data_IF_327378302023
#
_entry.id   IF_327378302023
#
_cell.length_a   1.000
_cell.length_b   1.000
_cell.length_c   1.000
_cell.angle_alpha   90.00
_cell.angle_beta   90.00
_cell.angle_gamma   90.00
#
_symmetry.space_group_name_H-M   'P 1'
#
loop_
_entity.id
_entity.type
_entity.pdbx_description
1 polymer ?
#
# COMPACT_ATOMS: atom_id res chain seq x y z
N UNK A 1 -3.69 -19.15 -0.90
CA UNK A 1 -3.09 -18.68 0.12
C UNK A 1 -3.07 -17.19 -0.41
N UNK A 2 -3.63 -16.37 -0.01
CA UNK A 2 -3.38 -14.94 -0.47
C UNK A 2 -2.99 -14.15 0.42
N UNK A 3 -1.91 -13.32 0.09
CA UNK A 3 -0.73 -13.01 1.13
C UNK A 3 -1.75 -11.59 1.65
N UNK A 4 -1.32 -11.32 3.08
CA UNK A 4 -2.22 -10.14 3.51
C UNK A 4 -1.54 -8.70 3.15
N UNK A 5 -1.12 -8.28 2.20
CA UNK A 5 -0.65 -6.92 1.94
C UNK A 5 -1.42 -6.06 1.96
N UNK A 6 -1.58 -4.65 3.03
CA UNK A 6 -2.25 -3.08 2.79
C UNK A 6 -1.17 -2.81 1.94
N UNK A 7 -1.52 -2.48 0.78
CA UNK A 7 -1.03 -1.73 -0.48
C UNK A 7 -1.35 -0.39 -0.35
N UNK A 8 0.47 0.29 -0.25
CA UNK A 8 0.12 2.04 -0.73
C UNK A 8 0.23 1.85 -1.91
N UNK A 9 -0.18 2.71 -2.79
CA UNK A 9 -0.38 3.21 -4.22
C UNK A 9 0.16 4.60 -4.15
N UNK A 10 1.38 5.12 -4.55
CA UNK A 10 2.11 5.87 -5.18
C UNK A 10 2.17 6.62 -6.17
N UNK A 11 1.65 7.94 -6.64
CA UNK A 11 2.09 8.27 -7.66
C UNK A 11 3.40 9.41 -8.07
N UNK A 12 4.31 8.86 -8.77
CA UNK A 12 5.84 9.80 -9.07
C UNK A 12 5.29 10.64 -10.07
N UNK A 13 5.76 11.80 -10.36
CA UNK A 13 6.74 12.84 -11.67
C UNK A 13 8.30 12.40 -11.01
N UNK A 14 8.74 11.92 -12.39
CA UNK A 14 10.24 11.82 -12.22
C UNK A 14 10.83 13.09 -12.48
N UNK A 15 11.44 13.66 -11.27
CA UNK A 15 12.83 14.33 -11.94
C UNK A 15 14.09 13.14 -11.28
N UNK A 16 14.77 13.25 -12.45
CA UNK A 16 15.99 12.37 -12.12
C UNK A 16 17.14 12.66 -11.47
N UNK A 17 17.68 11.71 -10.16
CA UNK A 17 19.00 11.55 -10.09
C UNK A 17 18.82 10.06 -9.36
N UNK A 18 19.42 9.30 -9.22
CA UNK A 18 20.50 8.54 -10.28
C UNK A 18 20.49 7.40 -10.45
N UNK A 19 20.84 6.61 -11.29
CA UNK A 19 20.71 5.05 -11.71
C UNK A 19 19.28 4.74 -11.73
N UNK A 20 19.48 3.82 -13.32
CA UNK A 20 18.20 3.45 -13.87
C UNK A 20 17.05 4.02 -14.20
N UNK A 21 16.45 3.70 -15.38
CA UNK A 21 14.88 3.87 -15.69
C UNK A 21 13.86 3.76 -15.07
N UNK A 22 13.62 3.83 -14.50
CA UNK A 22 12.06 3.83 -13.77
C UNK A 22 11.10 4.97 -14.35
N UNK A 23 10.87 4.94 -15.60
CA UNK A 23 9.63 5.11 -16.17
C UNK A 23 8.31 4.86 -15.51
N UNK A 24 7.97 4.37 -14.63
CA UNK A 24 6.71 4.52 -13.97
C UNK A 24 6.49 5.76 -12.95
N UNK A 25 5.57 6.47 -13.39
CA UNK A 25 5.57 7.31 -12.82
C UNK A 25 4.42 7.31 -11.55
N UNK A 26 4.58 5.68 -11.15
CA UNK A 26 3.83 5.41 -10.51
C UNK A 26 4.55 4.29 -9.53
N UNK A 27 4.24 3.79 -7.92
CA UNK A 27 5.06 2.60 -7.59
C UNK A 27 3.63 2.17 -6.42
N UNK A 28 4.05 0.75 -6.19
CA UNK A 28 3.24 -0.07 -5.21
C UNK A 28 3.61 -0.04 -3.71
N UNK A 29 3.67 -0.18 -2.45
CA UNK A 29 4.59 -0.30 -1.53
C UNK A 29 3.39 -1.08 -0.71
N UNK A 30 4.27 -2.35 -0.70
CA UNK A 30 3.95 -3.30 0.56
C UNK A 30 3.97 -2.95 1.47
N UNK A 31 2.85 -3.63 2.93
CA UNK A 31 3.12 -3.26 4.12
C UNK A 31 2.58 -5.01 4.69
N UNK A 32 3.16 -5.83 5.35
CA UNK A 32 3.07 -6.97 5.99
C UNK A 32 2.03 -6.86 6.73
N UNK A 33 0.98 -7.54 7.65
CA UNK A 33 0.49 -7.38 8.58
C UNK A 33 -0.30 -8.41 8.84
N UNK A 34 0.05 -8.94 10.44
CA UNK A 34 -0.85 -10.15 10.94
C UNK A 34 -1.64 -9.74 11.82
N UNK A 35 -2.45 -8.54 12.18
CA UNK A 35 -3.39 -8.18 12.79
C UNK A 35 -4.73 -8.65 12.56
N UNK A 36 -5.04 -9.15 11.36
CA UNK A 36 -6.79 -9.61 10.69
C UNK A 36 -6.23 -10.96 10.40
N UNK A 37 -6.90 -11.53 11.67
CA UNK A 37 -7.45 -13.44 11.61
C UNK A 37 -5.72 -13.94 11.49
N UNK A 38 -4.67 -13.65 11.86
CA UNK A 38 -3.35 -14.17 11.80
C UNK A 38 -2.41 -14.96 10.62
N UNK A 39 -3.10 -13.97 9.53
CA UNK A 39 -2.82 -14.79 7.95
C UNK A 39 -1.43 -14.25 7.92
N UNK A 40 -0.44 -13.87 8.24
CA UNK A 40 0.80 -13.29 7.93
C UNK A 40 1.55 -13.62 9.39
N UNK A 41 1.88 -14.64 9.47
CA UNK A 41 2.29 -15.61 10.64
C UNK A 41 3.92 -14.96 10.06
N UNK A 42 4.59 -15.30 9.39
CA UNK A 42 5.90 -15.77 9.20
C UNK A 42 6.56 -14.26 9.72
N UNK A 43 8.22 -14.34 9.47
CA UNK A 43 8.86 -13.51 10.11
C UNK A 43 9.21 -12.47 8.64
N UNK A 44 9.57 -10.92 8.71
CA UNK A 44 10.26 -10.65 7.66
C UNK A 44 11.07 -10.94 6.58
N UNK A 45 12.17 -12.28 6.69
CA UNK A 45 12.60 -12.92 5.53
C UNK A 45 12.08 -13.46 5.47
N UNK A 46 10.93 -14.17 5.77
CA UNK A 46 10.43 -15.46 5.04
C UNK A 46 9.24 -14.41 4.48
N UNK A 47 8.43 -13.96 4.74
CA UNK A 47 7.45 -13.02 3.74
C UNK A 47 7.90 -12.27 2.89
N UNK A 48 9.46 -11.73 2.48
CA UNK A 48 9.75 -11.17 1.69
C UNK A 48 10.35 -12.08 0.42
N UNK A 49 10.84 -13.46 0.84
CA UNK A 49 10.87 -14.53 0.26
C UNK A 49 10.01 -14.94 -0.57
N UNK A 50 9.04 -15.10 -0.04
CA UNK A 50 7.29 -15.73 -0.55
C UNK A 50 6.74 -14.77 -1.22
N UNK A 51 6.89 -13.72 -0.86
CA UNK A 51 6.50 -12.75 -2.21
C UNK A 51 6.94 -12.32 -3.41
N UNK A 52 8.06 -12.28 -3.07
CA UNK A 52 9.39 -12.00 -3.87
C UNK A 52 9.24 -13.65 -5.42
N UNK A 53 9.26 -14.78 -4.52
CA UNK A 53 9.31 -15.98 -5.64
C UNK A 53 8.30 -16.64 -5.65
N UNK A 54 7.16 -17.15 -4.69
CA UNK A 54 5.43 -17.47 -5.01
C UNK A 54 4.65 -16.45 -5.90
N UNK A 55 5.09 -14.76 -5.85
CA UNK A 55 3.98 -13.98 -6.08
C UNK A 55 4.62 -13.08 -7.35
N UNK A 56 5.79 -13.33 -7.68
CA UNK A 56 6.86 -12.81 -8.26
C UNK A 56 6.68 -11.22 -8.11
N UNK A 57 6.41 -10.71 -7.28
CA UNK A 57 6.05 -8.90 -6.49
C UNK A 57 7.23 -8.54 -6.88
N UNK A 58 7.14 -7.58 -8.13
CA UNK A 58 8.32 -6.58 -8.68
C UNK A 58 8.07 -5.79 -7.95
N UNK A 59 7.52 -5.23 -6.91
CA UNK A 59 7.47 -3.46 -6.06
C UNK A 59 8.03 -3.83 -4.60
N UNK A 60 8.53 -2.69 -3.85
CA UNK A 60 9.00 -3.03 -2.79
C UNK A 60 7.92 -4.01 -1.40
N UNK A 61 8.13 -4.59 -0.97
CA UNK A 61 8.23 -5.00 0.49
C UNK A 61 8.70 -4.85 1.56
N UNK A 62 7.95 -4.18 2.95
CA UNK A 62 8.24 -3.59 4.04
C UNK A 62 8.35 -4.90 4.91
N UNK A 63 9.36 -3.93 5.93
CA UNK A 63 8.67 -5.11 6.94
C UNK A 63 7.48 -5.21 7.82
N UNK A 64 7.29 -5.89 8.71
CA UNK A 64 5.65 -6.36 9.11
C UNK A 64 5.68 -4.95 10.51
N UNK A 65 4.34 -4.58 9.93
CA UNK A 65 3.81 -3.56 10.71
C UNK A 65 2.69 -3.62 11.37
N UNK A 66 1.96 -3.12 12.61
CA UNK A 66 0.85 -2.69 12.76
C UNK A 66 -0.20 -1.76 12.20
N UNK A 67 -1.13 -1.90 12.12
CA UNK A 67 -1.40 -1.00 11.11
C UNK A 67 -2.75 -0.17 12.07
N UNK A 68 -3.21 -1.16 12.95
CA UNK A 68 -4.31 -1.13 14.13
C UNK A 68 -3.75 -0.83 15.35
N UNK A 69 -4.32 -0.18 16.59
CA UNK A 69 -3.84 -0.17 17.96
C UNK A 69 -2.70 0.68 18.41
N UNK A 70 -2.11 1.34 19.98
CA UNK A 70 -0.89 1.44 20.26
C UNK A 70 -0.02 1.86 19.44
N UNK A 71 0.74 0.51 18.79
CA UNK A 71 1.66 0.36 18.27
C UNK A 71 1.74 0.46 16.59
N UNK A 72 0.77 1.05 16.03
CA UNK A 72 0.33 1.60 14.83
C UNK A 72 1.45 2.38 14.00
N UNK A 73 1.88 1.55 13.32
CA UNK A 73 3.52 2.05 12.51
C UNK A 73 2.78 3.62 11.91
N UNK A 74 3.99 4.54 12.05
CA UNK A 74 3.67 6.23 11.93
C UNK A 74 2.90 6.49 10.28
N UNK A 75 3.62 5.55 9.53
CA UNK A 75 2.57 5.85 7.97
C UNK A 75 0.90 5.72 8.17
N UNK A 76 0.67 4.82 9.08
CA UNK A 76 -0.47 3.99 9.01
C UNK A 76 -1.31 5.10 10.01
N UNK A 77 -0.74 5.82 10.75
CA UNK A 77 -1.31 7.06 11.72
C UNK A 77 -1.84 8.31 10.73
N UNK A 78 -0.94 8.53 10.45
CA UNK A 78 -0.95 9.57 9.05
C UNK A 78 -2.01 8.94 7.96
N UNK A 79 -2.00 7.84 7.21
CA UNK A 79 -2.93 7.41 6.27
C UNK A 79 -4.66 7.25 6.29
N UNK A 80 -4.45 6.83 8.11
CA UNK A 80 -6.11 6.46 8.11
C UNK A 80 -6.52 8.23 8.62
N UNK A 81 -5.87 8.60 9.04
CA UNK A 81 -6.33 10.33 9.42
C UNK A 81 -6.38 11.40 8.14
N UNK A 82 -5.85 11.10 6.96
CA UNK A 82 -5.70 11.48 6.29
C UNK A 82 -7.17 11.05 4.91
N UNK A 83 -7.54 10.20 5.06
CA UNK A 83 -8.23 9.62 4.45
C UNK A 83 -10.00 9.88 4.26
N UNK A 84 -10.37 11.13 5.08
CA UNK A 84 -11.07 11.93 4.86
C UNK A 84 -12.68 10.87 4.95
N UNK A 85 -12.63 9.57 5.64
CA UNK A 85 -13.64 8.67 5.59
C UNK A 85 -14.55 9.16 6.76
N UNK A 86 -15.99 9.10 6.93
CA UNK A 86 -17.14 8.99 7.71
C UNK A 86 -16.65 7.18 8.45
N UNK A 87 -16.52 6.39 7.71
CA UNK A 87 -16.36 5.25 8.39
C UNK A 87 -14.59 5.36 9.26
N UNK A 88 -14.55 5.26 10.64
CA UNK A 88 -13.60 6.09 11.12
C UNK A 88 -12.36 4.94 11.27
N UNK A 89 -11.05 5.67 11.92
CA UNK A 89 -9.87 5.57 11.84
C UNK A 89 -9.41 3.93 11.65
N UNK A 90 -10.09 3.01 11.78
CA UNK A 90 -9.44 1.37 11.59
C UNK A 90 -9.50 0.87 10.54
N UNK A 91 -8.30 -0.11 10.06
CA UNK A 91 -8.11 -0.75 8.86
C UNK A 91 -8.94 -2.12 9.23
N UNK A 92 -9.68 -2.02 8.13
CA UNK A 92 -10.99 -3.13 8.60
C UNK A 92 -10.62 -4.80 8.39
N UNK A 93 -10.07 -4.70 7.72
CA UNK A 93 -9.12 -6.08 7.21
C UNK A 93 -7.97 -5.81 6.28
N UNK A 94 -7.34 -7.01 5.55
CA UNK A 94 -6.73 -7.13 4.73
C UNK A 94 -7.04 -6.62 3.47
N UNK A 95 -5.96 -6.32 2.98
CA UNK A 95 -6.16 -5.68 1.06
C UNK A 95 -6.88 -4.07 1.21
N UNK A 96 -7.17 -3.61 2.58
CA UNK A 96 -6.77 -2.24 2.33
C UNK A 96 -6.22 -1.31 1.35
N UNK A 97 -6.18 -0.36 0.73
CA UNK A 97 -5.60 0.76 -0.18
C UNK A 97 -5.42 1.70 -0.36
N UNK A 98 -4.64 2.58 -0.21
CA UNK A 98 -4.45 4.10 -0.09
C UNK A 98 -3.54 4.41 -1.31
N UNK A 99 -4.37 5.72 -2.05
CA UNK A 99 -3.69 5.83 -3.17
C UNK A 99 -3.49 7.47 -2.43
N UNK A 100 -1.92 7.95 -2.53
CA UNK A 100 -1.29 9.45 -2.67
C UNK A 100 -0.84 9.66 -4.05
N UNK A 101 -1.13 10.66 -3.97
CA UNK A 101 -0.55 11.76 -4.91
C UNK A 101 0.96 12.19 -4.94
N UNK A 102 1.28 12.45 -5.46
CA UNK A 102 2.99 13.55 -5.93
C UNK A 102 3.76 14.10 -4.74
N UNK A 103 2.72 14.49 -4.40
CA UNK A 103 2.55 16.08 -3.65
C UNK A 103 2.36 15.22 -1.91
N UNK A 104 2.26 14.00 -1.52
CA UNK A 104 1.68 13.05 -0.71
C UNK A 104 0.75 13.22 0.36
N UNK A 105 -0.06 13.72 -1.12
CA UNK A 105 -1.43 13.42 -0.50
C UNK A 105 -2.41 12.58 -0.37
N UNK A 106 -3.08 11.83 0.83
CA UNK A 106 -4.37 10.92 0.53
C UNK A 106 -5.19 11.58 -0.47
N UNK A 107 -5.27 10.78 -1.60
CA UNK A 107 -6.78 11.40 -2.20
C UNK A 107 -7.62 10.19 -2.30
N UNK A 108 -7.66 9.08 -2.16
CA UNK A 108 -8.25 7.92 -1.84
C UNK A 108 -8.06 6.98 -1.13
N UNK A 109 -8.98 6.28 -0.05
CA UNK A 109 -8.68 4.84 0.29
C UNK A 109 -9.60 4.11 -0.40
N UNK A 110 -9.39 2.68 -0.38
CA UNK A 110 -10.22 1.51 -1.16
C UNK A 110 -10.51 0.40 -0.17
N UNK A 111 -11.62 0.08 -0.25
CA UNK A 111 -11.92 -1.32 0.54
C UNK A 111 -11.31 -2.73 0.00
N UNK A 112 -11.24 -3.56 0.62
CA UNK A 112 -10.74 -5.00 -0.26
C UNK A 112 -10.89 -5.24 -1.26
N UNK A 113 -12.47 -5.05 -1.24
CA UNK A 113 -13.60 -5.03 -2.73
C UNK A 113 -13.70 -4.16 -3.72
N UNK A 114 -12.98 -3.18 -3.79
CA UNK A 114 -12.72 -2.33 -4.71
C UNK A 114 -12.02 -3.00 -5.86
N UNK A 115 -12.65 -2.54 -7.29
CA UNK A 115 -12.20 -3.58 -8.50
C UNK A 115 -10.69 -2.62 -8.82
N UNK A 116 -9.75 -3.77 -9.50
CA UNK A 116 -8.74 -2.92 -9.96
C UNK A 116 -8.55 -2.16 -11.02
N UNK A 117 -9.87 -2.20 -11.68
CA UNK A 117 -10.19 -0.93 -13.20
C UNK A 117 -10.52 -0.03 -12.56
N UNK A 118 -11.34 0.54 -10.96
CA UNK A 118 -11.23 1.34 -10.84
C UNK A 118 -10.54 2.35 -9.97
N UNK A 119 -9.30 1.36 -9.24
CA UNK A 119 -8.08 1.76 -8.86
C UNK A 119 -7.35 2.38 -10.56
N UNK A 120 -7.48 1.39 -11.71
CA UNK A 120 -6.46 2.48 -12.54
C UNK A 120 -7.16 3.50 -13.01
N UNK A 121 -8.47 3.61 -13.10
CA UNK A 121 -8.76 5.12 -13.65
C UNK A 121 -8.39 5.90 -12.93
N UNK A 122 -8.57 5.81 -11.22
CA UNK A 122 -8.00 6.70 -10.95
C UNK A 122 -6.72 7.25 -10.57
N UNK A 123 -5.59 6.27 -10.58
CA UNK A 123 -4.48 6.29 -10.70
C UNK A 123 -3.87 6.95 -12.33
N UNK A 124 -4.77 6.62 -13.16
CA UNK A 124 -4.72 7.51 -14.93
C UNK A 124 -4.94 8.97 -14.47
N UNK A 125 -5.53 9.44 -13.70
CA UNK A 125 -6.54 10.71 -13.67
C UNK A 125 -4.98 11.85 -12.79
N UNK A 126 -4.55 10.93 -11.79
CA UNK A 126 -3.36 11.49 -11.36
C UNK A 126 -1.90 11.65 -12.08
N UNK A 127 -1.69 10.59 -12.98
CA UNK A 127 -0.88 10.81 -13.97
C UNK A 127 -1.02 11.57 -14.87
N UNK A 128 -2.26 12.17 -15.55
CA UNK A 128 -2.64 13.10 -16.33
C UNK A 128 -2.75 14.30 -16.11
N UNK A 129 -2.61 14.78 -14.71
CA UNK A 129 -2.76 15.85 -13.67
C UNK A 129 -1.50 16.58 -13.62
#
# INVERSE_FOLDING_TARGET
MWFDIIKLLRAFTSVREIQEPRTTRFEILAFPCNQFGGQEPGSNPEIKQSACTRFKAEFPIFDKVDVNGPSTAPIYQFLKSNAGGFLGDLIKWNFEKFLIDKKGKVVERYPPTTSLFQIKKDIKKLLDA
#
